data_IF_747260979185
#
_entry.id   IF_747260979185
#
_cell.length_a   1.000
_cell.length_b   1.000
_cell.length_c   1.000
_cell.angle_alpha   90.00
_cell.angle_beta   90.00
_cell.angle_gamma   90.00
#
_symmetry.space_group_name_H-M   'P 1'
#
loop_
_entity.id
_entity.type
_entity.pdbx_description
1 polymer ?
#
# COMPACT_ATOMS: atom_id res chain seq x y z
N UNK A 1 -25.39 -0.65 -7.69
CA UNK A 1 -25.28 0.28 -7.02
C UNK A 1 -24.35 -0.63 -5.56
N UNK A 2 -25.55 -1.26 -4.55
CA UNK A 2 -25.01 -2.11 -4.04
C UNK A 2 -23.76 -3.06 -3.91
N UNK A 3 -24.11 -3.82 -4.78
CA UNK A 3 -23.27 -4.67 -5.39
C UNK A 3 -21.68 -4.14 -6.26
N UNK A 4 -21.68 -3.42 -6.48
CA UNK A 4 -20.41 -2.43 -6.95
C UNK A 4 -19.79 -1.81 -5.61
N UNK A 5 -20.76 -1.68 -4.76
CA UNK A 5 -19.62 -0.96 -3.77
C UNK A 5 -19.23 -2.29 -2.66
N UNK A 6 -19.84 -3.79 -2.41
CA UNK A 6 -19.43 -4.69 -1.80
C UNK A 6 -17.98 -5.36 -2.45
N UNK A 7 -18.67 -4.67 -4.12
CA UNK A 7 -17.24 -5.76 -4.88
C UNK A 7 -16.07 -4.49 -4.80
N UNK A 8 -16.07 -3.21 -4.45
CA UNK A 8 -14.92 -2.44 -4.06
C UNK A 8 -14.47 -2.32 -2.71
N UNK A 9 -15.51 -2.78 -1.84
CA UNK A 9 -14.86 -3.25 -0.26
C UNK A 9 -13.88 -3.97 -0.37
N UNK A 10 -13.88 -5.43 -0.96
CA UNK A 10 -13.24 -6.51 -1.32
C UNK A 10 -12.00 -6.41 -2.19
N UNK A 11 -11.69 -5.33 -3.36
CA UNK A 11 -11.07 -5.07 -4.03
C UNK A 11 -10.12 -4.31 -3.01
N UNK A 12 -10.52 -3.34 -2.07
CA UNK A 12 -9.64 -2.37 -1.30
C UNK A 12 -9.08 -3.32 -0.11
N UNK A 13 -9.48 -4.11 0.49
CA UNK A 13 -8.79 -4.74 1.31
C UNK A 13 -7.66 -5.90 1.18
N UNK A 14 -8.23 -6.36 -0.26
CA UNK A 14 -7.20 -7.20 -1.11
C UNK A 14 -5.73 -6.72 -1.74
N UNK A 15 -6.13 -4.88 -1.82
CA UNK A 15 -5.08 -4.49 -2.28
C UNK A 15 -4.42 -4.15 -1.19
N UNK A 16 -5.04 -3.22 0.18
CA UNK A 16 -4.28 -3.15 1.19
C UNK A 16 -3.41 -3.74 2.12
N UNK A 17 -3.77 -5.39 1.76
CA UNK A 17 -2.89 -6.59 2.51
C UNK A 17 -1.80 -6.87 1.66
N UNK A 18 -2.21 -6.81 -0.18
CA UNK A 18 -1.53 -7.02 -1.12
C UNK A 18 -0.05 -5.44 -0.91
N UNK A 19 -0.30 -4.72 -0.87
CA UNK A 19 0.59 -3.15 -0.51
C UNK A 19 1.41 -3.60 0.86
N UNK A 20 0.84 -4.25 2.29
CA UNK A 20 1.82 -4.36 3.46
C UNK A 20 2.58 -5.71 2.86
N UNK A 21 2.41 -6.42 2.37
CA UNK A 21 3.34 -7.70 2.19
C UNK A 21 4.24 -7.48 0.69
N UNK A 22 4.27 -6.95 -0.33
CA UNK A 22 5.15 -6.34 -0.64
C UNK A 22 5.57 -5.63 -0.04
N UNK A 23 5.42 -4.14 0.43
CA UNK A 23 6.27 -3.65 1.07
C UNK A 23 6.86 -3.55 2.30
N UNK A 24 6.60 -4.83 2.94
CA UNK A 24 7.80 -5.26 3.91
C UNK A 24 8.99 -6.61 3.39
N UNK A 25 8.45 -7.01 2.44
CA UNK A 25 9.58 -7.91 1.64
C UNK A 25 10.48 -6.68 0.60
N UNK A 26 9.87 -5.05 0.05
CA UNK A 26 10.89 -4.67 0.06
C UNK A 26 11.84 -4.31 0.28
N UNK A 27 11.37 -3.42 1.54
CA UNK A 27 11.85 -2.95 2.37
C UNK A 27 12.87 -3.97 2.98
N UNK A 28 12.59 -5.08 3.30
CA UNK A 28 13.79 -6.40 4.15
C UNK A 28 14.65 -6.40 2.89
N UNK A 29 14.77 -6.62 1.72
CA UNK A 29 15.45 -7.05 0.59
C UNK A 29 16.45 -5.77 0.31
N UNK A 30 15.89 -4.03 0.64
CA UNK A 30 16.33 -3.13 -0.07
C UNK A 30 17.33 -2.70 1.37
N UNK A 31 17.15 -3.29 2.61
CA UNK A 31 18.07 -2.83 3.81
C UNK A 31 19.19 -3.99 3.57
N UNK A 32 18.70 -5.33 2.84
CA UNK A 32 20.74 -5.58 2.53
C UNK A 32 20.94 -5.55 1.64
N UNK A 33 20.75 -4.56 0.19
CA UNK A 33 21.25 -4.37 -1.24
C UNK A 33 21.72 -2.59 -0.55
N UNK A 34 21.70 -1.75 0.52
CA UNK A 34 21.52 -0.16 0.30
C UNK A 34 22.91 0.01 0.20
N UNK A 35 23.54 -0.70 0.51
CA UNK A 35 25.23 -0.45 0.57
C UNK A 35 25.68 -0.71 -0.79
N UNK A 36 25.22 -1.66 -1.29
CA UNK A 36 25.54 -2.05 -2.29
C UNK A 36 25.14 -1.39 -4.20
N UNK A 37 24.19 -0.22 -3.96
CA UNK A 37 23.42 0.34 -5.09
C UNK A 37 23.57 1.98 -4.96
N UNK A 38 23.75 2.80 -6.23
CA UNK A 38 23.47 3.93 -6.21
C UNK A 38 22.92 4.75 -5.49
N UNK A 39 23.69 5.97 -4.63
CA UNK A 39 23.07 6.75 -3.84
C UNK A 39 21.49 7.03 -4.56
N UNK A 40 21.78 7.39 -5.01
CA UNK A 40 20.09 8.21 -6.47
C UNK A 40 19.12 6.50 -6.42
N UNK A 41 19.61 5.38 -6.47
CA UNK A 41 18.47 4.69 -6.72
C UNK A 41 18.35 3.96 -5.44
N UNK A 42 18.71 4.50 -4.05
CA UNK A 42 18.68 4.41 -2.70
C UNK A 42 17.22 5.18 -2.00
N UNK A 43 17.44 6.74 -2.81
CA UNK A 43 16.58 7.81 -2.75
C UNK A 43 14.89 7.18 -3.52
N UNK A 44 15.04 7.12 -4.48
CA UNK A 44 14.21 6.57 -5.44
C UNK A 44 13.59 5.51 -4.65
N UNK A 45 13.93 4.72 -4.00
CA UNK A 45 13.53 3.44 -3.58
C UNK A 45 12.94 3.30 -2.37
N UNK A 46 13.69 4.72 -1.40
CA UNK A 46 12.54 4.84 -0.23
C UNK A 46 11.76 5.91 -0.18
N UNK A 47 11.49 6.47 -1.32
CA UNK A 47 10.31 7.29 -1.71
C UNK A 47 9.15 6.55 -2.37
N UNK A 48 9.33 5.42 -3.45
CA UNK A 48 8.69 4.48 -3.61
C UNK A 48 7.73 3.78 -2.16
N UNK A 49 8.61 3.06 -1.57
CA UNK A 49 7.86 2.89 -0.40
C UNK A 49 7.58 3.24 0.58
N UNK A 50 7.82 5.29 0.75
CA UNK A 50 6.67 6.15 1.31
C UNK A 50 5.22 6.28 0.50
N UNK A 51 5.66 6.31 -0.54
CA UNK A 51 3.88 6.57 -1.53
C UNK A 51 3.44 5.39 -1.27
N UNK A 52 3.89 4.19 -1.78
CA UNK A 52 3.30 3.63 -1.28
C UNK A 52 2.21 2.84 -0.28
N UNK A 53 3.02 3.49 0.78
CA UNK A 53 2.68 3.03 2.24
C UNK A 53 1.39 4.45 2.64
N UNK A 54 1.49 5.29 2.11
CA UNK A 54 0.64 6.41 2.21
C UNK A 54 -0.47 6.43 1.05
N UNK A 55 -0.31 5.68 0.00
CA UNK A 55 -1.57 5.22 -0.51
C UNK A 55 -2.16 4.39 -0.61
N UNK A 56 -1.82 3.18 0.64
CA UNK A 56 -2.09 2.49 1.43
C UNK A 56 -3.30 2.69 2.33
N UNK A 57 -2.82 3.54 3.67
CA UNK A 57 -3.32 4.36 4.32
C UNK A 57 -4.92 5.40 3.87
N UNK A 58 -4.30 5.99 2.54
CA UNK A 58 -5.95 6.55 2.23
C UNK A 58 -6.82 5.66 1.96
N UNK A 59 -6.16 4.42 0.94
CA UNK A 59 -7.42 3.57 0.38
C UNK A 59 -7.97 2.56 1.98
N UNK A 60 -7.46 2.44 2.94
CA UNK A 60 -8.10 1.70 4.06
C UNK A 60 -8.88 3.04 4.92
N UNK A 61 -7.98 4.24 4.83
CA UNK A 61 -9.29 5.14 5.59
C UNK A 61 -10.41 5.40 4.60
N UNK A 62 -10.34 4.96 3.50
CA UNK A 62 -11.40 5.69 2.31
C UNK A 62 -12.37 4.32 2.75
N UNK A 63 -11.56 3.31 2.65
CA UNK A 63 -13.02 1.94 3.18
C UNK A 63 -13.46 1.64 4.23
N UNK A 64 -13.03 1.95 5.13
CA UNK A 64 -13.52 2.71 7.04
C UNK A 64 -14.88 3.71 6.78
N UNK A 65 -14.23 4.70 5.82
CA UNK A 65 -15.73 5.79 5.95
C UNK A 65 -17.08 4.65 4.72
N UNK A 66 -16.46 3.88 3.95
CA UNK A 66 -17.62 3.35 3.27
C UNK A 66 -18.48 2.65 4.23
N UNK A 67 -17.33 1.58 4.71
CA UNK A 67 -18.31 0.80 5.65
C UNK A 67 -19.39 1.39 7.01
N UNK A 68 -18.60 2.28 7.40
CA UNK A 68 -19.53 3.31 8.01
C UNK A 68 -20.85 3.87 7.63
N UNK A 69 -20.56 4.71 6.30
CA UNK A 69 -21.94 5.13 5.41
C UNK A 69 -22.81 4.30 4.89
N UNK A 70 -22.57 2.94 4.93
CA UNK A 70 -23.27 1.67 4.62
C UNK A 70 -24.21 1.13 5.68
N UNK A 71 -25.46 2.10 5.93
CA UNK A 71 -26.73 1.48 6.77
C UNK A 71 -27.40 0.92 5.66
#
# INVERSE_FOLDING_TARGET
MKKDVEKLKLLLNHWIEHTREHTAEYRKWFEKIRGEIPEDAVKKFEEAIKLTEKSGDLLESALEQIKNESL
#
